data_IF_862786080175
#
_entry.id   IF_862786080175
#
_cell.length_a   1.000
_cell.length_b   1.000
_cell.length_c   1.000
_cell.angle_alpha   90.00
_cell.angle_beta   90.00
_cell.angle_gamma   90.00
#
_symmetry.space_group_name_H-M   'P 1'
#
loop_
_entity.id
_entity.type
_entity.pdbx_description
1 polymer ?
#
# COMPACT_ATOMS: atom_id res chain seq x y z
N UNK A 1 13.58 70.47 14.19
CA UNK A 1 13.13 70.89 15.85
C UNK A 1 11.89 71.82 14.98
N UNK A 2 10.30 70.48 15.23
CA UNK A 2 9.38 71.30 15.41
C UNK A 2 8.05 70.22 15.23
N UNK A 3 7.39 69.56 15.76
CA UNK A 3 6.26 69.11 15.98
C UNK A 3 5.11 69.49 16.17
N UNK A 4 4.15 69.35 15.39
CA UNK A 4 2.42 69.46 15.52
C UNK A 4 1.66 68.30 15.52
N UNK A 5 1.19 68.19 16.44
CA UNK A 5 0.09 67.03 16.95
C UNK A 5 -1.07 67.17 17.16
N UNK A 6 -1.84 67.09 16.19
CA UNK A 6 -3.54 67.32 16.55
C UNK A 6 -4.17 66.12 16.79
N UNK A 7 -5.16 66.51 18.06
CA UNK A 7 -5.47 65.34 18.91
C UNK A 7 -7.04 65.12 18.05
N UNK A 8 -7.54 63.69 18.13
CA UNK A 8 -8.32 62.87 17.49
C UNK A 8 -9.92 62.80 17.07
N UNK A 9 -10.19 62.70 16.16
CA UNK A 9 -11.80 61.87 16.14
C UNK A 9 -11.82 60.98 15.41
N UNK A 10 -12.31 59.60 15.77
CA UNK A 10 -12.12 58.42 14.87
C UNK A 10 -13.32 58.16 13.97
N UNK A 11 -13.41 57.84 12.35
CA UNK A 11 -14.24 57.02 11.49
C UNK A 11 -13.36 56.20 10.88
N UNK A 12 -13.31 55.34 11.88
CA UNK A 12 -13.85 53.40 11.33
C UNK A 12 -14.01 53.19 9.94
N UNK A 13 -13.08 53.03 9.11
CA UNK A 13 -13.49 52.27 7.73
C UNK A 13 -14.43 50.69 8.20
N UNK A 14 -15.71 51.26 7.91
CA UNK A 14 -16.35 49.59 8.28
C UNK A 14 -15.90 48.80 7.23
N UNK A 15 -14.77 47.84 6.92
CA UNK A 15 -14.81 46.80 6.85
C UNK A 15 -15.93 45.72 7.11
N UNK A 16 -16.04 45.69 6.39
CA UNK A 16 -17.44 44.78 6.43
C UNK A 16 -17.29 43.43 6.88
N UNK A 17 -16.65 42.72 7.71
CA UNK A 17 -16.69 41.31 8.45
C UNK A 17 -17.90 40.97 7.77
N UNK A 18 -18.05 39.95 6.77
CA UNK A 18 -19.20 39.17 6.11
C UNK A 18 -18.45 37.74 7.18
N UNK A 19 -19.04 38.25 8.15
CA UNK A 19 -19.41 36.41 9.13
C UNK A 19 -19.91 35.28 8.01
N UNK A 20 -19.17 34.91 7.18
CA UNK A 20 -19.88 33.44 6.40
C UNK A 20 -19.74 32.74 7.29
N UNK A 21 -21.44 32.18 7.93
CA UNK A 21 -21.40 31.37 8.90
C UNK A 21 -22.21 29.98 7.71
N UNK A 22 -20.52 29.55 7.08
CA UNK A 22 -20.95 28.02 6.36
C UNK A 22 -20.67 27.08 7.25
N UNK A 23 -22.06 26.49 7.76
CA UNK A 23 -21.82 26.01 9.38
C UNK A 23 -21.93 24.03 8.82
N UNK A 24 -21.13 24.04 7.33
CA UNK A 24 -20.61 22.89 6.81
C UNK A 24 -19.33 21.98 7.29
N UNK A 25 -19.48 20.83 8.10
CA UNK A 25 -18.25 20.07 8.14
C UNK A 25 -17.30 20.02 7.13
N UNK A 26 -16.14 20.11 7.22
CA UNK A 26 -15.15 19.84 6.54
C UNK A 26 -15.42 17.98 6.22
N UNK A 27 -15.14 17.80 4.61
CA UNK A 27 -14.85 16.86 4.44
C UNK A 27 -13.41 15.75 3.59
N UNK A 28 -12.98 15.14 3.84
CA UNK A 28 -11.94 14.54 3.54
C UNK A 28 -11.90 14.30 2.19
N UNK A 29 -10.88 13.95 1.69
CA UNK A 29 -10.34 12.84 0.71
C UNK A 29 -9.73 11.78 0.85
N UNK A 30 -10.23 11.03 0.33
CA UNK A 30 -9.42 9.31 0.41
C UNK A 30 -8.87 8.95 -0.52
N UNK A 31 -7.53 8.80 -0.36
CA UNK A 31 -7.46 8.08 -1.38
C UNK A 31 -5.98 6.64 -1.27
N UNK A 32 -5.43 6.15 -2.51
CA UNK A 32 -4.74 5.04 -1.98
C UNK A 32 -3.56 4.77 -2.56
N UNK A 33 -2.74 4.78 -2.21
CA UNK A 33 -1.46 4.42 -2.56
C UNK A 33 -0.84 4.13 -4.50
N UNK A 34 -2.18 2.79 -4.44
CA UNK A 34 -1.81 2.04 -5.79
C UNK A 34 -3.07 2.60 -6.65
N UNK A 35 -3.00 2.44 -8.18
CA UNK A 35 -4.21 2.80 -9.22
C UNK A 35 -4.88 1.48 -9.41
N UNK A 36 -5.49 1.21 -8.66
CA UNK A 36 -6.44 -0.35 -9.34
C UNK A 36 -6.33 -1.03 -8.38
N UNK A 37 -6.59 -2.78 -8.34
CA UNK A 37 -6.46 -4.11 -7.59
C UNK A 37 -4.71 -4.46 -7.17
N UNK A 38 -4.88 -4.37 -5.65
CA UNK A 38 -4.20 -5.04 -4.95
C UNK A 38 -3.84 -6.32 -4.66
N UNK A 39 -2.22 -7.11 -5.31
CA UNK A 39 -2.41 -8.73 -5.42
C UNK A 39 -2.35 -8.52 -3.92
N UNK A 40 -2.53 -9.92 -2.87
CA UNK A 40 -2.67 -10.47 -2.09
C UNK A 40 -0.78 -10.89 -1.38
N UNK A 41 -0.81 -10.23 0.05
CA UNK A 41 0.99 -10.33 0.15
C UNK A 41 1.68 -8.86 0.06
N UNK A 42 0.91 -8.13 -0.92
CA UNK A 42 1.67 -6.52 -1.08
C UNK A 42 1.45 -6.01 -0.10
N UNK A 43 1.97 -4.95 -0.08
CA UNK A 43 1.04 -3.46 0.56
C UNK A 43 0.58 -2.65 -0.14
N UNK A 44 -0.31 -2.04 0.71
CA UNK A 44 -1.26 -1.26 0.59
C UNK A 44 -0.81 -0.07 1.16
N UNK A 45 -1.25 1.70 1.05
CA UNK A 45 -1.59 2.73 2.18
C UNK A 45 -2.82 3.38 1.42
N UNK A 46 -3.69 3.60 2.22
CA UNK A 46 -4.75 4.71 2.07
C UNK A 46 -4.25 5.71 2.78
N UNK A 47 -4.66 7.36 1.97
CA UNK A 47 -4.40 8.66 2.42
C UNK A 47 -5.41 9.28 2.77
N UNK A 48 -6.01 9.82 3.62
CA UNK A 48 -7.09 10.92 4.04
C UNK A 48 -6.63 12.31 4.16
N UNK A 49 -6.68 12.76 3.12
CA UNK A 49 -6.18 14.38 2.65
C UNK A 49 -7.47 15.42 3.63
N UNK A 50 -7.20 16.68 4.64
CA UNK A 50 -7.59 17.30 4.69
C UNK A 50 -7.38 19.02 4.43
N UNK A 51 -8.23 19.82 3.25
CA UNK A 51 -8.22 20.78 2.54
C UNK A 51 -8.82 21.78 3.48
N UNK A 52 -8.27 23.07 4.22
CA UNK A 52 -7.25 22.94 4.07
C UNK A 52 -6.22 22.22 5.56
N UNK A 53 -5.06 21.74 5.18
CA UNK A 53 -4.17 21.24 5.98
C UNK A 53 -3.77 21.78 7.60
N UNK A 54 -4.20 21.02 8.35
CA UNK A 54 -3.61 21.98 9.55
C UNK A 54 -3.01 20.40 10.50
N UNK A 55 -2.49 21.13 11.63
CA UNK A 55 -1.78 20.65 12.67
C UNK A 55 -2.57 19.71 13.58
N UNK A 56 -2.75 18.81 14.31
CA UNK A 56 -3.10 17.77 15.43
C UNK A 56 -4.77 17.38 15.04
N UNK A 57 -5.05 17.12 14.32
CA UNK A 57 -5.64 16.28 13.45
C UNK A 57 -5.61 14.49 14.13
N UNK A 58 -6.32 13.64 14.62
CA UNK A 58 -6.60 12.31 14.45
C UNK A 58 -7.30 11.74 13.50
N UNK A 59 -7.01 10.73 12.87
CA UNK A 59 -7.65 10.37 12.09
C UNK A 59 -8.41 9.07 12.50
N UNK A 60 -9.79 9.09 11.72
CA UNK A 60 -10.42 7.60 11.58
C UNK A 60 -11.00 7.18 10.65
N UNK A 61 -10.16 5.69 10.82
CA UNK A 61 -10.94 4.83 9.49
C UNK A 61 -11.98 3.76 9.70
N UNK A 62 -12.73 3.47 8.95
CA UNK A 62 -14.05 2.81 8.82
C UNK A 62 -13.88 2.18 7.94
N UNK A 63 -14.60 0.40 7.73
CA UNK A 63 -14.71 -0.19 7.27
C UNK A 63 -15.81 -1.20 7.47
N UNK A 64 -17.03 -1.63 6.35
CA UNK A 64 -18.12 -1.95 6.92
C UNK A 64 -18.02 -2.94 7.30
N UNK A 65 -16.72 -3.84 7.48
CA UNK A 65 -17.02 -5.42 8.26
C UNK A 65 -16.05 -5.12 9.64
N UNK A 66 -16.03 -4.01 9.61
CA UNK A 66 -15.07 -3.47 11.18
C UNK A 66 -16.29 -3.42 12.35
N UNK A 67 -16.25 -3.95 13.43
CA UNK A 67 -17.02 -3.48 14.93
C UNK A 67 -16.82 -1.74 15.56
N UNK A 68 -15.49 -1.30 14.91
CA UNK A 68 -14.94 -0.01 15.69
C UNK A 68 -14.19 0.46 14.30
N UNK A 69 -14.00 1.54 14.47
CA UNK A 69 -13.36 2.62 14.12
C UNK A 69 -11.83 2.85 14.39
N UNK A 70 -10.58 2.25 13.53
CA UNK A 70 -9.05 2.55 13.78
C UNK A 70 -8.97 3.71 13.48
N UNK A 71 -8.30 4.50 15.02
CA UNK A 71 -7.28 5.60 14.91
C UNK A 71 -5.85 5.57 15.14
N UNK A 72 -5.67 6.52 14.21
CA UNK A 72 -3.72 6.59 13.64
C UNK A 72 -4.24 8.72 13.97
N UNK A 73 -2.57 8.94 14.48
CA UNK A 73 -2.30 10.25 14.86
C UNK A 73 -1.89 11.08 13.13
N UNK A 74 -1.41 9.65 12.21
CA UNK A 74 -1.43 10.58 10.63
C UNK A 74 -2.42 9.78 10.10
N UNK A 75 -2.50 10.78 8.42
CA UNK A 75 -3.41 10.97 7.83
C UNK A 75 -3.28 9.35 6.96
N UNK A 76 -2.41 8.30 7.53
CA UNK A 76 -2.32 7.19 6.45
C UNK A 76 -2.54 5.99 7.42
N UNK A 77 -3.11 4.82 6.44
CA UNK A 77 -3.32 3.43 7.16
C UNK A 77 -2.75 3.11 6.61
N UNK A 78 -1.66 2.08 6.35
CA UNK A 78 -1.10 0.67 5.77
C UNK A 78 -1.57 -0.26 6.65
N UNK A 79 -1.92 -1.02 5.43
CA UNK A 79 -2.04 -2.44 5.53
C UNK A 79 -0.75 -3.11 4.46
N UNK A 80 0.37 -3.99 5.47
CA UNK A 80 1.41 -4.44 5.42
C UNK A 80 1.63 -5.61 4.52
N UNK A 81 0.82 -6.81 4.60
CA UNK A 81 0.56 -7.56 4.03
C UNK A 81 -1.20 -7.98 3.60
N UNK A 82 -1.31 -7.96 2.33
CA UNK A 82 -3.09 -7.55 2.11
C UNK A 82 -3.98 -9.06 2.02
N UNK A 83 -5.08 -9.65 2.37
CA UNK A 83 -5.49 -10.57 2.12
C UNK A 83 -6.64 -10.33 1.05
N UNK A 84 -7.37 -11.35 0.90
CA UNK A 84 -8.88 -11.39 0.06
C UNK A 84 -9.64 -10.50 1.12
N UNK A 85 -9.73 -10.77 2.81
CA UNK A 85 -10.55 -10.38 3.98
C UNK A 85 -10.16 -8.76 3.73
N UNK A 86 -9.37 -7.91 3.16
CA UNK A 86 -9.30 -6.62 3.18
C UNK A 86 -9.73 -6.02 2.35
N UNK A 87 -10.04 -6.55 1.31
CA UNK A 87 -11.83 -5.67 0.50
C UNK A 87 -12.40 -5.84 0.91
N UNK A 88 -12.99 -4.26 0.47
CA UNK A 88 -14.57 -3.56 0.80
C UNK A 88 -14.09 -2.17 0.55
N UNK A 89 -15.12 -1.48 0.98
CA UNK A 89 -15.29 -0.06 1.02
C UNK A 89 -14.68 0.77 2.47
N UNK A 90 -14.03 1.10 1.90
CA UNK A 90 -13.48 2.46 3.34
C UNK A 90 -13.71 3.58 3.13
N UNK A 91 -13.58 4.48 4.56
CA UNK A 91 -14.22 5.86 4.80
C UNK A 91 -13.42 6.36 6.14
N UNK A 92 -12.67 7.61 5.82
CA UNK A 92 -11.79 8.24 6.47
C UNK A 92 -12.51 9.76 7.16
N UNK A 93 -12.62 9.79 8.39
CA UNK A 93 -12.68 11.46 9.22
C UNK A 93 -11.87 11.87 10.01
N UNK A 94 -12.10 12.82 10.24
CA UNK A 94 -10.75 13.49 11.40
C UNK A 94 -11.45 14.24 12.18
N UNK A 95 -10.86 13.89 13.41
CA UNK A 95 -11.40 14.67 14.74
C UNK A 95 -10.19 15.22 15.73
N UNK A 96 -10.53 16.57 16.49
CA UNK A 96 -9.39 17.20 17.27
C UNK A 96 -10.23 17.73 18.04
N UNK A 97 -9.66 18.21 19.29
CA UNK A 97 -10.31 19.10 20.19
C UNK A 97 -11.07 18.07 21.34
N UNK A 98 -11.45 18.75 22.79
CA UNK A 98 -12.11 17.88 23.69
C UNK A 98 -13.03 18.52 24.22
N UNK A 99 -14.52 18.35 24.08
CA UNK A 99 -14.73 16.99 23.63
C UNK A 99 -14.47 16.89 21.87
N UNK A 100 -14.50 16.03 21.38
CA UNK A 100 -14.18 15.94 19.77
C UNK A 100 -14.74 16.22 18.89
N UNK A 101 -14.78 17.32 18.25
CA UNK A 101 -14.88 17.55 17.24
C UNK A 101 -14.81 17.24 15.45
N UNK A 102 -15.49 16.40 15.52
CA UNK A 102 -15.39 15.48 13.86
C UNK A 102 -15.71 16.23 12.78
N UNK A 103 -15.02 15.82 11.57
CA UNK A 103 -15.41 15.64 10.48
C UNK A 103 -16.42 15.29 10.06
N UNK A 104 -16.99 15.58 8.73
CA UNK A 104 -17.46 14.43 7.73
C UNK A 104 -17.04 13.11 7.25
N UNK A 105 -17.61 12.31 7.05
CA UNK A 105 -17.17 11.02 6.59
C UNK A 105 -16.70 11.45 5.20
N UNK A 106 -15.32 10.69 4.87
CA UNK A 106 -14.94 10.87 3.06
C UNK A 106 -16.02 10.12 1.91
N UNK A 107 -15.64 10.49 0.95
CA UNK A 107 -16.61 9.20 0.40
C UNK A 107 -16.11 7.78 0.50
N UNK A 108 -16.70 7.00 -0.26
CA UNK A 108 -16.58 5.87 -0.04
C UNK A 108 -14.82 5.07 -1.02
N UNK A 109 -13.52 4.64 -0.41
CA UNK A 109 -12.98 4.29 -1.69
C UNK A 109 -12.79 2.85 -1.62
N UNK A 110 -13.16 2.00 -2.36
CA UNK A 110 -13.41 0.45 -3.25
C UNK A 110 -11.42 -0.12 -3.32
N UNK A 111 -11.50 -0.59 -1.94
CA UNK A 111 -10.12 -1.51 -2.25
C UNK A 111 -10.43 -2.78 -2.77
N UNK A 112 -10.14 -3.19 -3.94
CA UNK A 112 -9.90 -4.10 -4.90
C UNK A 112 -8.62 -5.19 -4.85
N UNK A 113 -9.00 -6.66 -3.86
CA UNK A 113 -7.63 -7.00 -3.85
C UNK A 113 -8.27 -8.55 -4.69
N UNK A 114 -6.82 -9.43 -5.32
CA UNK A 114 -6.76 -10.24 -6.37
C UNK A 114 -5.81 -11.19 -5.47
N UNK A 115 -5.99 -12.48 -5.86
CA UNK A 115 -5.35 -13.73 -5.37
C UNK A 115 -3.97 -13.50 -6.12
N UNK A 116 -2.76 -13.71 -5.51
CA UNK A 116 -1.83 -13.43 -6.26
C UNK A 116 -1.56 -15.05 -7.01
N UNK A 117 -1.13 -15.17 -7.97
CA UNK A 117 -0.94 -16.12 -9.17
C UNK A 117 0.14 -16.99 -8.15
N UNK A 118 -0.26 -18.57 -8.50
CA UNK A 118 0.79 -19.51 -8.03
C UNK A 118 1.99 -19.70 -9.05
N UNK A 119 2.81 -19.91 -8.67
CA UNK A 119 4.11 -19.97 -9.52
C UNK A 119 3.85 -21.75 -10.22
N UNK A 120 4.68 -21.89 -11.41
CA UNK A 120 5.00 -23.70 -11.30
C UNK A 120 6.58 -23.66 -12.28
N UNK A 121 7.12 -24.58 -11.17
CA UNK A 121 8.25 -24.92 -11.63
C UNK A 121 8.44 -25.94 -12.76
N UNK A 122 8.80 -25.88 -13.84
CA UNK A 122 9.63 -27.13 -14.63
C UNK A 122 10.89 -26.89 -14.66
N UNK A 123 11.00 -28.41 -15.19
CA UNK A 123 12.69 -28.94 -14.89
C UNK A 123 12.47 -29.28 -16.63
N UNK A 124 14.19 -29.29 -17.37
CA UNK A 124 14.16 -30.31 -18.48
C UNK A 124 16.37 -30.42 -18.30
N UNK A 125 16.51 -31.57 -18.58
CA UNK A 125 15.10 -33.06 -18.63
C UNK A 125 14.46 -33.17 -17.60
N UNK A 126 13.22 -33.33 -17.92
CA UNK A 126 11.97 -33.83 -16.62
C UNK A 126 12.63 -35.41 -15.94
N UNK A 127 14.22 -36.10 -16.32
CA UNK A 127 14.36 -37.39 -16.11
C UNK A 127 15.79 -37.15 -15.40
N UNK A 128 16.42 -38.17 -15.00
CA UNK A 128 16.83 -38.54 -14.58
C UNK A 128 18.35 -37.82 -15.08
N UNK A 129 19.30 -36.96 -14.47
CA UNK A 129 20.07 -36.34 -14.80
C UNK A 129 21.47 -36.63 -14.75
N UNK A 130 22.77 -36.97 -15.09
CA UNK A 130 24.00 -37.11 -14.98
C UNK A 130 24.91 -36.24 -14.48
N UNK A 131 25.74 -36.98 -14.06
CA UNK A 131 27.00 -35.91 -13.56
C UNK A 131 27.69 -35.47 -14.53
N UNK A 132 27.79 -34.25 -15.09
CA UNK A 132 28.32 -33.25 -16.18
C UNK A 132 27.41 -32.92 -17.46
N UNK A 133 26.25 -33.26 -17.19
CA UNK A 133 25.13 -32.79 -17.81
C UNK A 133 24.81 -31.32 -17.54
N UNK A 134 23.90 -30.70 -18.36
CA UNK A 134 23.25 -29.80 -17.80
C UNK A 134 21.12 -29.92 -17.39
N UNK A 135 20.76 -29.28 -16.86
CA UNK A 135 19.52 -28.94 -16.25
C UNK A 135 19.07 -28.22 -16.02
N UNK A 136 17.80 -27.38 -17.05
CA UNK A 136 17.54 -26.05 -16.90
C UNK A 136 16.30 -26.10 -15.79
N UNK A 137 15.84 -25.01 -15.40
CA UNK A 137 14.78 -25.26 -14.30
C UNK A 137 14.12 -23.60 -15.01
N UNK A 138 12.34 -23.62 -15.03
CA UNK A 138 11.96 -22.45 -15.09
C UNK A 138 10.28 -22.44 -14.61
N UNK A 139 10.53 -20.90 -14.00
CA UNK A 139 9.24 -20.64 -12.99
C UNK A 139 8.14 -20.04 -14.11
N UNK A 140 7.15 -20.92 -14.14
CA UNK A 140 6.19 -19.83 -14.86
C UNK A 140 5.22 -19.64 -13.92
N UNK A 141 5.16 -17.96 -14.04
CA UNK A 141 3.58 -17.69 -13.38
C UNK A 141 2.49 -17.21 -14.50
N UNK A 142 1.11 -18.05 -14.23
CA UNK A 142 -0.03 -17.96 -14.52
C UNK A 142 -0.71 -17.20 -14.00
N UNK A 143 -0.77 -15.97 -15.18
CA UNK A 143 -1.22 -14.57 -15.16
C UNK A 143 -0.70 -13.65 -15.34
N UNK A 144 -0.87 -12.80 -16.40
CA UNK A 144 -0.84 -11.72 -16.71
C UNK A 144 0.47 -11.02 -17.47
N UNK A 145 0.82 -10.48 -18.41
CA UNK A 145 1.65 -10.03 -19.39
C UNK A 145 2.46 -8.46 -19.06
N UNK A 146 1.25 -8.26 -18.28
CA UNK A 146 1.29 -6.49 -17.39
C UNK A 146 2.16 -6.78 -16.22
N UNK A 147 2.73 -7.63 -15.77
CA UNK A 147 3.24 -7.28 -14.40
C UNK A 147 4.52 -8.01 -14.26
N UNK A 148 6.00 -7.18 -14.25
CA UNK A 148 6.89 -7.29 -14.45
C UNK A 148 7.36 -8.58 -12.66
N UNK A 149 7.20 -9.92 -12.92
CA UNK A 149 7.89 -10.88 -11.72
C UNK A 149 9.41 -10.93 -11.77
N UNK A 150 10.03 -10.44 -10.30
CA UNK A 150 11.24 -10.69 -9.95
C UNK A 150 11.19 -12.47 -9.53
N UNK A 151 12.30 -12.87 -10.06
CA UNK A 151 12.54 -14.40 -9.79
C UNK A 151 13.87 -14.69 -8.88
N UNK A 152 13.21 -15.60 -7.86
CA UNK A 152 14.55 -15.99 -6.66
C UNK A 152 14.49 -17.08 -6.46
N UNK A 153 15.50 -17.95 -6.83
CA UNK A 153 16.08 -19.41 -7.07
C UNK A 153 16.78 -19.72 -6.14
N UNK A 154 16.48 -21.43 -5.64
CA UNK A 154 16.75 -21.56 -3.95
C UNK A 154 17.00 -22.86 -4.07
N UNK A 155 17.92 -22.93 -3.81
CA UNK A 155 18.52 -24.98 -3.44
C UNK A 155 18.83 -25.34 -2.02
N UNK A 156 18.18 -26.34 -1.63
CA UNK A 156 18.40 -26.69 0.26
C UNK A 156 19.13 -26.94 0.31
N UNK A 157 20.72 -27.58 -0.43
CA UNK A 157 21.66 -28.41 0.34
C UNK A 157 23.02 -27.20 -0.51
N UNK A 158 22.99 -26.24 -1.07
CA UNK A 158 23.97 -25.61 -1.44
C UNK A 158 23.55 -24.02 -0.80
N UNK A 159 24.38 -23.74 -0.16
CA UNK A 159 24.74 -22.56 0.83
C UNK A 159 24.00 -21.56 -0.20
N UNK A 160 23.17 -20.51 0.02
CA UNK A 160 22.30 -19.64 -0.51
C UNK A 160 23.30 -18.95 -1.77
N UNK A 161 23.47 -19.51 -2.63
CA UNK A 161 23.81 -18.22 -4.07
C UNK A 161 22.38 -18.13 -4.80
N UNK A 162 21.89 -16.93 -4.40
CA UNK A 162 21.33 -16.06 -5.27
C UNK A 162 21.80 -16.32 -6.42
N UNK A 163 20.57 -17.29 -7.36
CA UNK A 163 20.78 -17.48 -9.03
C UNK A 163 20.25 -16.58 -9.98
N UNK A 164 20.72 -16.30 -11.35
CA UNK A 164 19.89 -15.24 -12.03
C UNK A 164 18.37 -15.16 -11.79
N UNK A 165 18.25 -13.66 -11.74
CA UNK A 165 17.03 -13.35 -11.39
C UNK A 165 15.74 -13.75 -12.58
N UNK A 166 16.44 -14.11 -13.36
CA UNK A 166 15.26 -14.52 -14.79
C UNK A 166 14.33 -16.10 -14.53
N UNK A 167 13.60 -15.60 -15.37
CA UNK A 167 12.62 -16.76 -15.53
C UNK A 167 12.92 -18.68 -15.73
N UNK A 168 14.30 -18.57 -16.25
CA UNK A 168 15.05 -19.61 -16.72
C UNK A 168 16.26 -19.81 -15.47
N UNK A 169 16.70 -20.46 -15.17
CA UNK A 169 17.81 -21.02 -14.20
C UNK A 169 18.24 -22.36 -14.94
N UNK A 170 19.40 -22.31 -14.73
CA UNK A 170 20.34 -23.65 -15.47
C UNK A 170 21.68 -24.10 -14.50
N UNK A 171 21.92 -25.50 -14.66
CA UNK A 171 22.80 -25.62 -13.97
C UNK A 171 23.75 -26.43 -15.14
N UNK A 172 24.62 -25.62 -15.65
CA UNK A 172 25.68 -26.68 -16.29
C UNK A 172 26.62 -27.66 -16.41
N UNK A 173 26.71 -27.86 -15.30
CA UNK A 173 27.48 -29.37 -14.90
C UNK A 173 27.26 -29.45 -13.48
N UNK A 174 26.07 -30.44 -13.93
CA UNK A 174 25.72 -31.50 -12.64
C UNK A 174 26.79 -32.62 -11.98
N UNK A 175 26.83 -32.09 -10.44
CA UNK A 175 27.69 -32.72 -9.54
C UNK A 175 26.88 -32.90 -8.40
N UNK A 176 27.74 -33.94 -7.42
CA UNK A 176 26.75 -35.16 -6.58
C UNK A 176 26.42 -33.98 -4.95
N UNK A 177 26.71 -32.57 -5.25
CA UNK A 177 26.46 -31.92 -4.67
C UNK A 177 24.95 -31.28 -4.67
N UNK A 178 24.45 -31.38 -6.19
CA UNK A 178 22.95 -31.16 -6.69
C UNK A 178 22.13 -32.03 -6.85
N UNK A 179 22.23 -33.45 -6.48
CA UNK A 179 21.63 -34.42 -5.63
C UNK A 179 20.64 -33.81 -4.99
N UNK A 180 18.86 -33.66 -5.21
CA UNK A 180 17.81 -32.80 -4.32
C UNK A 180 17.02 -33.97 -5.57
N UNK A 181 15.74 -33.78 -4.39
CA UNK A 181 13.97 -34.22 -5.13
C UNK A 181 13.42 -32.88 -5.23
N UNK A 182 12.99 -32.19 -6.33
CA UNK A 182 12.68 -30.96 -6.34
C UNK A 182 11.17 -31.16 -5.80
N UNK A 183 10.83 -30.26 -4.54
CA UNK A 183 9.67 -31.01 -4.33
C UNK A 183 8.90 -29.19 -5.15
N UNK A 184 7.58 -29.78 -5.62
CA UNK A 184 6.79 -28.62 -5.96
C UNK A 184 6.14 -27.91 -4.68
N UNK A 185 6.16 -27.17 -4.28
CA UNK A 185 5.72 -26.75 -3.09
C UNK A 185 4.85 -25.71 -3.27
N UNK A 186 3.41 -27.13 -3.86
CA UNK A 186 2.28 -25.99 -3.17
C UNK A 186 2.23 -25.07 -2.29
N UNK A 187 2.16 -24.27 -2.04
CA UNK A 187 1.78 -22.71 -1.01
C UNK A 187 1.35 -21.73 -1.64
#
# INVERSE_FOLDING_TARGET
MAVVVNPGLDRSVLAGFTHSTQTEKPKPELTSSLKGAVLTGNSVTLYCTLKPQSAGWKFYWSKYTWSHSTETESDSYSISSVSVSDRGQYWCRAGKGNPVYYTDYSNALSLTVIESPKPTVTINPDTQVFIGETVTFRCDVQKGRDTEWTYDWFMENVTFSSFPTTQDFSIRYVTDSHRGESVNEDS
#
